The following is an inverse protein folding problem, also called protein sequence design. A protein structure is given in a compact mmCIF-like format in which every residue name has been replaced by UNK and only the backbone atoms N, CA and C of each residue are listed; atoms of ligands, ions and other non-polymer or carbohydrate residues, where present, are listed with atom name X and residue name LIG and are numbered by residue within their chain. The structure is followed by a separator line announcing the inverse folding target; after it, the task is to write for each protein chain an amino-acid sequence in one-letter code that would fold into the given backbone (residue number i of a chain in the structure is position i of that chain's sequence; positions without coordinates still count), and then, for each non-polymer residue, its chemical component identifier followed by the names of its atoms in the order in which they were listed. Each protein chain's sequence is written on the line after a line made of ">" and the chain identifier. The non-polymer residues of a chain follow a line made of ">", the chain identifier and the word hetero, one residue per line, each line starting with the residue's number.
data_IF_750906204163
#
_entry.id   IF_750906204163
#
_cell.length_a   1.000
_cell.length_b   1.000
_cell.length_c   1.000
_cell.angle_alpha   90.00
_cell.angle_beta   90.00
_cell.angle_gamma   90.00
#
_symmetry.space_group_name_H-M   'P 1'
#
loop_
_entity.id
_entity.type
_entity.pdbx_description
1 polymer ?
#
# COMPACT_ATOMS: atom_id res chain seq x y z
N UNK A 1 -31.06 -30.54 37.49
CA UNK A 1 -30.27 -29.22 37.82
C UNK A 1 -28.85 -28.99 37.51
N UNK A 2 -28.33 -28.58 36.25
CA UNK A 2 -26.95 -28.82 35.63
C UNK A 2 -26.86 -27.40 35.59
N UNK A 3 -25.77 -26.90 36.69
CA UNK A 3 -25.18 -25.63 36.57
C UNK A 3 -24.15 -25.37 35.35
N UNK A 4 -23.93 -24.94 34.14
CA UNK A 4 -22.92 -24.42 33.55
C UNK A 4 -22.32 -23.09 34.46
N UNK A 5 -20.88 -23.36 34.94
CA UNK A 5 -19.86 -22.50 35.08
C UNK A 5 -19.21 -21.76 33.53
N UNK A 6 -19.34 -20.23 34.00
CA UNK A 6 -19.39 -19.56 32.56
C UNK A 6 -17.93 -19.07 33.23
N UNK A 7 -16.75 -19.41 32.54
CA UNK A 7 -15.71 -18.94 33.13
C UNK A 7 -14.84 -17.66 31.85
N UNK A 8 -15.08 -16.58 32.33
CA UNK A 8 -14.33 -15.20 31.65
C UNK A 8 -13.01 -15.37 32.06
N UNK A 9 -12.56 -15.57 30.84
CA UNK A 9 -10.62 -15.08 30.63
C UNK A 9 -10.91 -14.07 29.80
N UNK A 10 -10.64 -12.87 30.76
CA UNK A 10 -9.90 -11.61 30.39
C UNK A 10 -8.69 -11.56 30.02
N UNK A 11 -8.13 -12.00 28.92
CA UNK A 11 -6.86 -12.07 28.04
C UNK A 11 -6.61 -10.51 27.62
N UNK A 12 -5.97 -9.71 29.01
CA UNK A 12 -4.96 -8.84 28.70
C UNK A 12 -4.17 -9.05 27.92
N UNK A 13 -4.08 -8.57 26.40
CA UNK A 13 -3.16 -8.41 25.76
C UNK A 13 -2.03 -7.38 25.70
N UNK A 14 -0.70 -7.40 26.16
CA UNK A 14 0.10 -6.29 26.46
C UNK A 14 1.25 -6.57 24.88
N UNK A 15 0.40 -5.55 24.47
CA UNK A 15 1.17 -5.55 23.05
C UNK A 15 2.84 -4.83 23.53
N UNK A 16 3.99 -5.38 23.47
CA UNK A 16 5.18 -4.94 23.38
C UNK A 16 5.33 -4.14 21.95
N UNK A 17 5.22 -2.77 22.83
CA UNK A 17 5.32 -1.38 21.93
C UNK A 17 6.84 -1.72 21.77
N UNK A 18 7.10 -1.54 19.89
CA UNK A 18 7.85 -0.78 19.36
C UNK A 18 7.62 0.81 20.33
N UNK A 19 8.20 1.48 20.98
CA UNK A 19 8.55 2.98 21.14
C UNK A 19 8.11 4.08 20.02
N UNK A 20 7.25 4.37 20.33
CA UNK A 20 6.66 5.70 19.50
C UNK A 20 5.98 6.52 20.32
N UNK A 21 6.48 7.51 21.04
CA UNK A 21 6.10 8.37 21.91
C UNK A 21 5.09 9.67 20.99
N UNK A 22 3.74 9.13 21.06
CA UNK A 22 2.86 10.37 20.08
C UNK A 22 3.33 11.82 20.31
N UNK A 23 3.47 12.65 19.29
CA UNK A 23 3.68 14.18 19.33
C UNK A 23 2.65 14.92 19.64
N UNK A 24 2.31 15.86 20.45
CA UNK A 24 1.02 16.27 21.09
C UNK A 24 0.47 17.15 19.28
N UNK A 25 -0.46 16.66 19.47
CA UNK A 25 -1.81 17.49 18.01
C UNK A 25 -1.69 18.61 18.60
N UNK A 26 -1.72 19.30 17.47
CA UNK A 26 -1.64 21.43 17.74
C UNK A 26 -3.05 21.51 17.67
N UNK A 27 -3.51 22.66 18.34
CA UNK A 27 -5.33 23.30 18.79
C UNK A 27 -5.22 23.83 17.48
N UNK A 28 -7.08 23.40 16.69
CA UNK A 28 -7.31 23.58 15.66
C UNK A 28 -7.68 25.12 16.31
N UNK A 29 -7.53 26.45 15.56
CA UNK A 29 -8.38 27.57 15.50
C UNK A 29 -9.39 27.55 14.35
N UNK A 30 -10.27 28.47 14.47
CA UNK A 30 -11.44 28.49 13.81
C UNK A 30 -11.50 28.98 12.60
N UNK A 31 -12.04 28.49 11.74
CA UNK A 31 -12.05 28.72 9.76
C UNK A 31 -13.14 29.53 9.70
N UNK A 32 -12.71 31.13 9.62
CA UNK A 32 -12.93 32.27 8.88
C UNK A 32 -13.03 32.36 7.49
N UNK A 33 -14.43 32.32 6.97
CA UNK A 33 -14.43 32.42 5.78
C UNK A 33 -14.50 33.61 5.10
N UNK A 34 -13.13 33.31 4.24
CA UNK A 34 -13.26 34.65 2.47
C UNK A 34 -12.45 34.20 1.61
N UNK A 35 -12.89 33.92 0.28
CA UNK A 35 -13.08 33.62 -0.98
C UNK A 35 -12.08 34.36 -1.51
N UNK A 36 -10.98 34.30 -1.93
CA UNK A 36 -9.93 35.49 -2.77
C UNK A 36 -10.13 35.20 -3.98
N UNK A 37 -10.45 35.71 -4.76
CA UNK A 37 -10.49 36.23 -6.21
C UNK A 37 -9.57 35.85 -7.06
N UNK A 38 -9.22 34.72 -7.55
CA UNK A 38 -7.49 34.60 -8.35
C UNK A 38 -8.23 34.71 -9.53
N UNK A 39 -7.42 36.15 -9.95
CA UNK A 39 -6.97 36.80 -10.90
C UNK A 39 -5.55 35.96 -12.20
N UNK A 40 -6.33 34.96 -13.16
CA UNK A 40 -5.02 34.72 -13.52
C UNK A 40 -4.28 35.56 -14.74
N UNK A 41 -3.45 35.97 -13.80
CA UNK A 41 -1.79 36.71 -15.08
C UNK A 41 -1.48 35.39 -15.24
N UNK A 42 -1.02 35.47 -16.55
CA UNK A 42 -0.66 34.10 -17.60
C UNK A 42 0.85 35.10 -17.65
N UNK A 43 1.69 34.31 -16.51
CA UNK A 43 3.58 34.79 -16.77
C UNK A 43 3.49 33.41 -17.14
N UNK A 44 4.17 32.97 -18.72
CA UNK A 44 4.95 32.06 -19.21
C UNK A 44 6.45 32.07 -18.45
N UNK A 45 6.63 31.16 -17.49
CA UNK A 45 7.34 30.77 -16.80
C UNK A 45 8.65 30.19 -17.97
N UNK A 46 9.73 30.77 -18.18
CA UNK A 46 10.28 29.55 -19.79
C UNK A 46 10.98 28.34 -18.63
N UNK A 47 10.81 27.23 -19.18
CA UNK A 47 11.37 25.66 -18.61
C UNK A 47 12.78 25.80 -19.59
N UNK A 48 13.75 25.39 -18.23
CA UNK A 48 14.95 25.49 -18.72
C UNK A 48 15.33 24.20 -19.62
N UNK A 49 15.98 24.50 -20.91
CA UNK A 49 16.48 23.10 -21.74
C UNK A 49 17.47 22.59 -21.10
N UNK A 50 17.12 21.17 -20.30
CA UNK A 50 17.50 20.65 -19.28
C UNK A 50 16.29 19.68 -18.49
N UNK A 51 15.51 20.00 -19.01
CA UNK A 51 14.47 18.99 -18.31
C UNK A 51 14.85 17.53 -18.88
N UNK A 52 15.78 17.03 -18.25
CA UNK A 52 15.78 15.23 -18.47
C UNK A 52 14.58 14.34 -18.65
N UNK A 53 14.39 14.24 -20.13
CA UNK A 53 13.57 13.46 -20.96
C UNK A 53 13.54 12.24 -19.98
N UNK A 54 12.27 12.19 -19.38
CA UNK A 54 11.94 11.08 -18.21
C UNK A 54 11.79 10.24 -18.59
N UNK A 55 12.84 9.24 -18.30
CA UNK A 55 12.98 7.99 -18.79
C UNK A 55 12.00 7.35 -18.09
N UNK A 56 10.77 6.84 -18.77
CA UNK A 56 10.26 6.27 -17.81
C UNK A 56 10.96 4.51 -17.53
N UNK A 57 11.45 4.50 -16.67
CA UNK A 57 12.45 3.74 -16.10
C UNK A 57 11.40 2.24 -15.85
N UNK A 58 11.42 1.39 -16.25
CA UNK A 58 11.07 0.28 -16.33
C UNK A 58 12.10 -0.67 -14.77
N UNK A 59 11.23 -0.79 -13.74
CA UNK A 59 12.52 -2.28 -13.19
C UNK A 59 11.86 -3.39 -13.73
N UNK A 60 13.01 -3.71 -13.87
CA UNK A 60 13.44 -5.19 -14.56
C UNK A 60 13.48 -6.35 -13.72
N UNK A 61 13.80 -6.28 -12.71
CA UNK A 61 14.47 -7.24 -11.39
C UNK A 61 14.48 -6.89 -10.27
N UNK A 62 14.18 -7.73 -9.27
CA UNK A 62 14.40 -7.69 -8.07
C UNK A 62 15.42 -8.59 -7.48
N UNK A 63 16.11 -8.81 -6.59
CA UNK A 63 17.44 -9.49 -6.14
C UNK A 63 17.10 -8.83 -4.49
N UNK A 64 17.71 -10.31 -4.01
CA UNK A 64 17.96 -10.31 -2.63
C UNK A 64 19.10 -9.50 -2.04
N UNK A 65 19.39 -8.79 -1.38
CA UNK A 65 21.03 -8.26 -0.87
C UNK A 65 21.06 -8.98 0.27
N UNK A 66 22.50 -10.12 0.38
CA UNK A 66 22.84 -10.85 1.22
C UNK A 66 22.54 -10.22 2.91
N UNK A 67 22.37 -10.95 4.04
CA UNK A 67 22.58 -10.23 5.21
C UNK A 67 23.61 -10.00 5.59
N UNK A 68 23.84 -8.17 5.95
CA UNK A 68 25.43 -8.05 6.98
C UNK A 68 25.63 -8.72 7.93
N UNK A 69 24.52 -9.22 8.61
CA UNK A 69 24.38 -10.24 10.06
C UNK A 69 23.95 -9.03 10.66
N UNK A 70 23.69 -7.89 10.58
CA UNK A 70 22.60 -7.13 11.16
C UNK A 70 21.29 -7.12 11.74
N UNK A 71 20.53 -8.02 12.71
CA UNK A 71 19.28 -8.44 12.96
C UNK A 71 18.63 -7.55 12.50
N UNK A 72 17.41 -8.16 11.78
CA UNK A 72 15.90 -7.05 11.66
C UNK A 72 15.81 -5.92 10.54
N UNK A 73 16.80 -6.21 9.36
CA UNK A 73 16.09 -5.69 8.22
C UNK A 73 16.84 -6.06 6.87
N UNK A 74 15.67 -6.92 6.38
CA UNK A 74 15.39 -7.62 5.59
C UNK A 74 15.82 -6.46 4.41
N UNK A 75 16.63 -6.74 3.16
CA UNK A 75 16.60 -5.88 2.34
C UNK A 75 16.63 -6.44 0.22
N UNK A 76 16.14 -6.13 -0.48
CA UNK A 76 16.21 -6.42 -1.90
C UNK A 76 16.25 -5.19 -2.63
N UNK A 77 17.09 -5.13 -3.53
CA UNK A 77 17.20 -4.44 -4.84
C UNK A 77 16.82 -4.26 -6.15
N UNK A 78 15.84 -3.42 -6.06
CA UNK A 78 15.04 -3.59 -7.77
C UNK A 78 15.88 -2.86 -8.60
N UNK A 79 16.25 -3.14 -9.80
CA UNK A 79 16.95 -2.43 -10.94
C UNK A 79 16.21 -2.42 -12.11
N UNK A 80 16.27 -1.26 -12.53
CA UNK A 80 15.80 -0.34 -13.69
C UNK A 80 16.52 -1.10 -15.23
N UNK A 81 15.75 -0.30 -16.16
CA UNK A 81 16.24 -0.58 -17.24
C UNK A 81 17.46 0.13 -17.52
N UNK A 82 18.00 0.79 -17.57
CA UNK A 82 19.28 1.46 -17.20
C UNK A 82 20.62 1.35 -16.62
N UNK A 83 19.90 0.04 -15.48
CA UNK A 83 21.12 -0.48 -14.87
C UNK A 83 21.24 0.01 -13.82
N UNK A 84 20.61 1.32 -13.09
CA UNK A 84 20.18 2.38 -11.97
C UNK A 84 19.47 1.34 -10.94
N UNK A 85 19.70 1.51 -10.08
CA UNK A 85 19.21 0.74 -8.74
C UNK A 85 18.22 1.49 -7.62
N UNK A 86 17.16 0.46 -6.96
CA UNK A 86 16.41 1.16 -6.05
C UNK A 86 16.88 -0.06 -4.77
N UNK A 87 17.35 0.42 -3.69
CA UNK A 87 16.91 -0.54 -2.62
C UNK A 87 15.42 -0.37 -2.03
N UNK A 88 15.24 -1.16 -1.47
CA UNK A 88 13.84 -1.50 -0.96
C UNK A 88 13.51 -2.22 0.64
N UNK A 89 13.49 -2.11 1.52
CA UNK A 89 13.50 -2.32 2.72
C UNK A 89 12.76 -3.70 3.06
N UNK A 90 12.52 -4.83 1.77
CA UNK A 90 11.59 -5.78 1.94
C UNK A 90 12.45 -7.26 1.00
N UNK A 91 12.46 -8.00 2.16
CA UNK A 91 13.13 -9.54 1.29
C UNK A 91 12.00 -9.70 0.06
N UNK A 92 12.54 -10.75 -0.27
CA UNK A 92 11.98 -11.19 -1.94
C UNK A 92 11.03 -10.40 -2.67
N UNK A 93 11.73 -8.75 -3.00
CA UNK A 93 10.74 -7.92 -3.23
C UNK A 93 10.62 -8.84 -4.62
N UNK A 94 8.67 -8.21 -5.15
CA UNK A 94 8.45 -8.63 -6.34
C UNK A 94 8.09 -7.00 -6.91
N UNK A 95 7.97 -6.68 -8.05
CA UNK A 95 7.50 -5.85 -8.73
C UNK A 95 6.16 -6.19 -9.31
N UNK A 96 5.29 -6.04 -8.70
CA UNK A 96 3.85 -6.11 -9.25
C UNK A 96 3.95 -5.02 -10.41
N UNK A 97 3.43 -3.86 -10.06
CA UNK A 97 3.55 -2.82 -10.92
C UNK A 97 4.18 -1.00 -10.62
N UNK A 98 3.45 -0.73 -11.87
CA UNK A 98 4.36 1.18 -12.22
C UNK A 98 3.27 1.54 -12.36
N UNK A 99 3.05 3.00 -11.26
CA UNK A 99 1.52 3.36 -11.70
C UNK A 99 2.16 4.85 -12.47
N UNK A 100 2.18 5.69 -13.57
CA UNK A 100 2.96 6.73 -13.69
C UNK A 100 2.82 7.87 -13.29
N UNK A 101 3.79 8.73 -12.80
CA UNK A 101 3.73 9.65 -12.09
C UNK A 101 3.48 10.89 -13.40
N UNK A 102 2.57 11.80 -12.69
CA UNK A 102 2.57 13.35 -13.69
C UNK A 102 3.47 14.11 -14.05
N UNK A 103 4.64 14.00 -12.95
CA UNK A 103 5.92 14.27 -13.19
C UNK A 103 7.40 13.53 -11.93
N UNK A 104 8.23 13.82 -12.48
CA UNK A 104 9.19 13.20 -12.01
C UNK A 104 9.13 11.10 -11.92
N UNK A 105 10.14 10.60 -11.45
CA UNK A 105 9.85 9.46 -11.22
C UNK A 105 8.74 8.43 -10.88
N UNK A 106 7.97 7.02 -11.71
CA UNK A 106 6.96 6.38 -11.54
C UNK A 106 6.92 6.25 -9.83
N UNK A 107 5.52 5.63 -9.46
CA UNK A 107 5.60 4.43 -8.02
C UNK A 107 5.33 3.36 -8.32
N UNK A 108 6.35 2.70 -7.47
CA UNK A 108 6.02 1.06 -7.89
C UNK A 108 5.39 0.65 -6.79
N UNK A 109 4.80 -0.41 -6.86
CA UNK A 109 3.89 -1.09 -6.12
C UNK A 109 4.77 -2.54 -6.00
N UNK A 110 5.22 -2.88 -4.75
CA UNK A 110 6.58 -4.23 -4.59
C UNK A 110 6.17 -4.65 -3.28
N UNK A 111 5.65 -6.11 -3.74
CA UNK A 111 5.29 -7.02 -2.71
C UNK A 111 6.90 -7.40 -1.70
N UNK A 112 6.81 -7.73 -0.93
CA UNK A 112 7.85 -8.81 0.02
C UNK A 112 7.61 -8.88 1.57
N UNK A 113 8.50 -9.37 2.13
CA UNK A 113 8.31 -9.34 3.45
C UNK A 113 8.99 -8.25 4.37
N UNK A 114 9.05 -7.96 5.39
CA UNK A 114 9.74 -6.92 5.72
C UNK A 114 10.84 -6.97 6.92
N UNK A 115 10.68 -8.05 7.21
CA UNK A 115 11.49 -9.39 8.45
C UNK A 115 12.18 -10.24 7.18
N UNK A 116 13.33 -10.59 7.93
CA UNK A 116 14.13 -11.66 7.86
C UNK A 116 13.95 -13.13 8.29
N UNK A 117 13.68 -12.42 10.06
CA UNK A 117 13.53 -13.75 10.99
C UNK A 117 12.48 -13.83 11.84
N UNK A 118 11.65 -12.91 10.96
CA UNK A 118 10.01 -13.37 11.62
C UNK A 118 9.07 -13.58 10.50
N UNK A 119 8.29 -14.21 10.99
CA UNK A 119 6.77 -14.73 10.45
C UNK A 119 5.96 -13.21 9.68
N UNK A 120 6.59 -12.06 9.53
CA UNK A 120 6.03 -10.90 9.26
C UNK A 120 5.29 -11.50 7.71
N UNK A 121 3.76 -10.81 7.93
CA UNK A 121 3.60 -11.16 6.35
C UNK A 121 3.91 -10.53 5.53
N UNK A 122 3.64 -11.25 4.29
CA UNK A 122 3.76 -10.30 2.94
C UNK A 122 2.61 -8.81 2.99
N UNK A 123 3.59 -8.11 2.44
CA UNK A 123 2.85 -6.79 2.26
C UNK A 123 3.20 -6.30 1.22
N UNK A 124 2.44 -5.36 1.05
CA UNK A 124 2.58 -4.32 -0.52
C UNK A 124 2.86 -3.07 -0.46
N UNK A 125 4.41 -2.46 -0.58
CA UNK A 125 4.57 -1.28 -0.57
C UNK A 125 4.81 -0.63 -1.56
N UNK A 126 4.60 0.82 -1.85
CA UNK A 126 4.44 2.02 -2.45
C UNK A 126 5.50 2.76 -2.30
N UNK A 127 6.30 2.65 -3.31
CA UNK A 127 7.44 3.60 -3.53
C UNK A 127 7.49 4.74 -4.76
N UNK A 128 8.69 5.24 -4.47
CA UNK A 128 8.83 6.60 -5.81
C UNK A 128 10.45 5.59 -6.52
N UNK A 129 10.62 5.50 -7.68
CA UNK A 129 11.43 4.79 -8.08
C UNK A 129 12.11 5.43 -8.79
N UNK A 130 12.91 6.33 -7.77
CA UNK A 130 13.82 7.28 -7.66
C UNK A 130 15.35 6.80 -6.99
N UNK A 131 16.56 6.31 -8.13
CA UNK A 131 17.68 5.62 -8.15
C UNK A 131 18.04 6.03 -7.17
N UNK A 132 19.00 5.15 -5.98
CA UNK A 132 19.64 5.30 -4.68
C UNK A 132 18.81 4.27 -3.46
N UNK A 133 19.04 4.88 -2.34
CA UNK A 133 18.17 4.51 -1.16
C UNK A 133 16.78 5.12 -0.92
N UNK A 134 15.99 4.76 -0.66
CA UNK A 134 14.57 5.67 -0.51
C UNK A 134 15.34 6.36 1.40
N UNK A 135 14.46 7.57 1.49
CA UNK A 135 14.89 8.61 2.45
C UNK A 135 13.77 7.94 3.17
N UNK A 136 12.89 7.72 3.01
CA UNK A 136 11.37 7.29 3.72
C UNK A 136 10.92 5.72 3.68
N UNK A 137 10.68 4.97 4.54
CA UNK A 137 9.80 4.05 4.11
C UNK A 137 8.27 4.76 3.58
N UNK A 138 8.06 3.87 2.36
CA UNK A 138 7.01 4.02 1.72
C UNK A 138 5.52 4.09 2.40
N UNK A 139 4.55 3.86 1.11
CA UNK A 139 3.88 3.18 2.38
C UNK A 139 2.83 1.80 2.28
N UNK A 140 2.89 0.92 2.98
CA UNK A 140 2.71 -0.79 3.31
C UNK A 140 1.36 -0.58 3.39
N UNK A 141 0.87 -1.77 1.87
CA UNK A 141 -0.67 -2.07 2.16
C UNK A 141 -0.26 -3.94 2.59
N UNK A 142 -1.31 -4.34 2.70
CA UNK A 142 -1.71 -5.86 3.16
C UNK A 142 -1.65 -6.48 1.87
N UNK A 143 -0.92 -7.53 1.53
CA UNK A 143 -0.77 -8.26 0.65
C UNK A 143 -2.19 -8.89 0.01
N UNK A 144 -3.07 -9.58 -0.56
CA UNK A 144 -3.81 -9.66 -1.04
C UNK A 144 -3.88 -10.93 -0.91
N UNK A 145 -5.41 -11.58 -0.09
CA UNK A 145 -5.44 -12.65 0.38
C UNK A 145 -5.98 -12.96 1.77
N UNK A 146 -6.86 -13.89 2.77
CA UNK A 146 -7.51 -13.68 3.65
C UNK A 146 -5.71 -13.77 5.09
N UNK A 147 -5.91 -13.15 5.91
CA UNK A 147 -5.16 -12.75 7.22
C UNK A 147 -5.91 -13.55 8.30
N UNK A 148 -5.24 -14.57 8.85
CA UNK A 148 -5.48 -15.18 9.68
C UNK A 148 -4.80 -14.92 11.26
N UNK A 149 -5.15 -15.20 12.45
CA UNK A 149 -3.98 -15.01 13.64
C UNK A 149 -3.99 -16.56 14.46
N UNK A 150 -3.00 -17.11 14.10
CA UNK A 150 -2.29 -18.38 14.38
C UNK A 150 -2.57 -18.97 15.88
N UNK A 151 -2.96 -19.37 16.41
CA UNK A 151 -3.35 -20.18 17.79
C UNK A 151 -4.49 -19.68 18.50
N UNK A 152 -5.14 -19.02 18.24
CA UNK A 152 -6.70 -18.25 18.50
C UNK A 152 -7.74 -18.70 17.71
N UNK A 153 -7.86 -18.58 16.42
CA UNK A 153 -9.18 -18.69 16.08
C UNK A 153 -9.00 -18.92 14.11
N UNK A 154 -9.12 -19.77 13.53
CA UNK A 154 -9.09 -19.98 11.95
C UNK A 154 -9.79 -18.87 11.27
N UNK A 155 -10.70 -18.38 12.02
CA UNK A 155 -11.36 -17.26 11.32
C UNK A 155 -10.58 -15.77 10.72
N UNK A 156 -10.69 -15.60 9.44
CA UNK A 156 -9.74 -14.47 8.84
C UNK A 156 -10.35 -13.16 9.81
N UNK A 157 -9.61 -12.46 9.79
CA UNK A 157 -9.70 -10.76 10.63
C UNK A 157 -9.78 -10.34 9.69
N UNK A 158 -9.03 -10.41 8.48
CA UNK A 158 -8.88 -9.28 6.98
C UNK A 158 -8.98 -10.46 6.26
N UNK A 159 -9.38 -9.69 4.85
CA UNK A 159 -9.55 -10.46 3.65
C UNK A 159 -9.11 -9.15 3.02
N UNK A 160 -8.47 -9.28 1.81
CA UNK A 160 -8.86 -8.68 0.61
C UNK A 160 -8.44 -9.27 -0.94
N UNK A 161 -8.69 -8.26 -1.98
CA UNK A 161 -8.43 -8.84 -3.20
C UNK A 161 -8.01 -7.21 -3.41
N UNK A 162 -6.78 -7.18 -4.77
CA UNK A 162 -5.69 -6.51 -5.44
C UNK A 162 -6.19 -6.49 -6.77
N UNK A 163 -6.15 -5.16 -7.54
CA UNK A 163 -6.43 -5.05 -8.81
C UNK A 163 -5.32 -4.17 -9.23
N UNK A 164 -4.92 -4.15 -10.27
CA UNK A 164 -4.12 -3.27 -10.91
C UNK A 164 -3.68 -2.98 -12.33
N UNK A 165 -3.94 -2.10 -12.67
CA UNK A 165 -4.18 -1.42 -14.05
C UNK A 165 -5.20 -0.50 -14.30
N UNK A 166 -5.79 -0.32 -15.41
CA UNK A 166 -6.73 1.22 -15.66
C UNK A 166 -8.20 -0.09 -14.93
N UNK A 167 -8.47 0.33 -13.43
CA UNK A 167 -9.28 -0.05 -13.33
C UNK A 167 -10.60 0.26 -12.76
N UNK A 168 -10.49 1.82 -12.82
CA UNK A 168 -11.63 2.44 -12.66
C UNK A 168 -12.06 3.29 -14.70
N UNK A 169 -13.30 4.01 -13.97
CA UNK A 169 -13.75 4.55 -15.81
C UNK A 169 -12.53 5.79 -16.02
N UNK A 170 -11.72 6.33 -14.83
CA UNK A 170 -11.04 7.60 -15.42
C UNK A 170 -9.71 7.41 -16.11
N UNK A 171 -9.50 6.23 -17.15
CA UNK A 171 -8.40 5.41 -17.83
C UNK A 171 -7.19 5.66 -17.04
N UNK A 172 -6.87 6.18 -16.31
CA UNK A 172 -5.72 6.01 -15.52
C UNK A 172 -5.11 4.85 -14.65
N UNK A 173 -4.04 4.49 -14.63
CA UNK A 173 -3.70 3.69 -13.96
C UNK A 173 -3.74 3.59 -12.38
N UNK A 174 -4.45 2.45 -11.61
CA UNK A 174 -4.61 2.72 -10.66
C UNK A 174 -4.49 1.16 -9.97
N UNK A 175 -4.21 1.68 -8.59
CA UNK A 175 -4.05 -0.08 -7.53
C UNK A 175 -5.59 -0.12 -6.46
N UNK A 176 -6.49 -0.69 -7.21
CA UNK A 176 -7.55 -1.06 -6.38
C UNK A 176 -7.64 -2.07 -5.42
N UNK A 177 -7.94 -1.88 -4.25
CA UNK A 177 -7.90 -2.96 -2.79
C UNK A 177 -9.39 -3.10 -2.50
N UNK A 178 -9.99 -4.61 -2.33
CA UNK A 178 -11.14 -4.28 -1.77
C UNK A 178 -11.05 -5.06 -0.69
N UNK A 179 -11.49 -4.52 0.05
CA UNK A 179 -10.66 -4.68 2.10
C UNK A 179 -12.19 -5.37 2.92
N UNK A 180 -12.07 -6.58 3.29
CA UNK A 180 -12.94 -6.90 4.33
C UNK A 180 -12.07 -7.00 5.99
N UNK A 181 -12.99 -6.52 6.64
CA UNK A 181 -11.89 -6.45 7.99
C UNK A 181 -13.13 -6.71 9.62
N UNK A 182 -12.76 -7.89 10.33
CA UNK A 182 -13.52 -8.27 11.49
C UNK A 182 -13.53 -7.31 12.40
N UNK A 183 -14.29 -6.89 12.98
CA UNK A 183 -14.53 -5.36 13.82
C UNK A 183 -14.78 -6.27 15.50
N UNK A 184 -14.74 -5.37 16.39
CA UNK A 184 -14.12 -6.04 17.85
C UNK A 184 -16.23 -6.42 18.11
N UNK A 185 -16.89 -6.33 17.89
CA UNK A 185 -18.74 -6.46 17.50
C UNK A 185 -18.84 -7.89 16.81
N UNK A 186 -17.77 -8.38 16.02
CA UNK A 186 -18.05 -9.35 15.32
C UNK A 186 -18.61 -9.09 13.88
N UNK A 187 -19.27 -7.72 13.63
CA UNK A 187 -19.06 -7.26 11.85
C UNK A 187 -17.97 -7.21 11.16
N UNK A 188 -18.28 -7.36 9.85
CA UNK A 188 -17.45 -7.41 9.00
C UNK A 188 -17.28 -5.45 7.97
N UNK A 189 -16.50 -4.90 8.20
CA UNK A 189 -16.52 -3.14 7.38
C UNK A 189 -16.10 -4.17 6.17
N UNK A 190 -16.56 -3.45 5.15
CA UNK A 190 -16.03 -3.25 3.80
C UNK A 190 -16.10 -2.33 2.82
N UNK A 191 -14.28 -1.93 2.70
CA UNK A 191 -13.78 -1.06 2.29
C UNK A 191 -13.50 -1.13 1.22
N UNK A 192 -13.31 -0.33 0.14
CA UNK A 192 -12.65 -0.18 -1.09
C UNK A 192 -11.65 0.92 -0.67
N UNK A 193 -10.50 0.95 -1.14
CA UNK A 193 -9.13 1.87 -1.34
C UNK A 193 -8.65 1.89 -2.59
N UNK A 194 -8.61 3.19 -3.25
CA UNK A 194 -7.66 3.19 -4.57
C UNK A 194 -6.76 4.35 -4.49
N UNK A 195 -5.11 3.61 -4.81
CA UNK A 195 -4.42 4.39 -5.13
C UNK A 195 -3.95 4.77 -6.84
N UNK A 196 -4.10 6.20 -6.63
CA UNK A 196 -4.21 6.49 -7.86
C UNK A 196 -2.82 7.78 -7.97
N UNK A 197 -1.76 7.56 -9.20
CA UNK A 197 -0.92 8.87 -9.52
C UNK A 197 -1.38 9.75 -10.01
N UNK A 198 -1.66 11.10 -9.31
CA UNK A 198 -1.85 12.42 -9.71
C UNK A 198 -0.53 12.89 -9.67
N UNK A 199 -0.30 14.51 -9.49
CA UNK A 199 1.30 15.28 -9.19
C UNK A 199 1.72 14.35 -7.66
N UNK A 200 0.91 13.79 -6.82
CA UNK A 200 1.79 13.61 -6.06
C UNK A 200 0.62 11.75 -5.96
N UNK A 201 0.84 10.96 -4.93
CA UNK A 201 0.13 9.50 -4.50
C UNK A 201 -1.01 10.11 -4.04
N UNK A 202 -2.28 9.34 -4.37
CA UNK A 202 -3.79 9.99 -3.79
C UNK A 202 -4.24 8.93 -3.42
N UNK A 203 -4.18 8.65 -2.08
CA UNK A 203 -4.97 6.87 -1.38
C UNK A 203 -6.27 7.54 -0.66
N UNK A 204 -7.41 7.08 -1.30
CA UNK A 204 -8.33 7.60 -1.17
C UNK A 204 -9.73 6.07 -1.04
N UNK A 205 -10.43 6.23 0.19
CA UNK A 205 -11.30 5.14 1.11
C UNK A 205 -12.33 5.48 0.95
N UNK A 206 -13.54 4.65 0.27
CA UNK A 206 -14.78 4.86 0.79
C UNK A 206 -15.00 3.33 0.58
N UNK A 207 -16.46 2.98 0.90
CA UNK A 207 -17.47 2.05 1.40
C UNK A 207 -17.54 1.21 0.15
N UNK A 208 -17.30 -0.09 0.33
CA UNK A 208 -17.33 -0.90 -0.85
C UNK A 208 -19.31 -0.84 -1.30
N UNK A 209 -19.56 -0.97 -2.49
CA UNK A 209 -20.43 -1.31 -3.15
C UNK A 209 -20.75 -2.42 -4.29
N UNK A 210 -21.50 -3.64 -4.84
CA UNK A 210 -21.64 -3.79 -5.55
C UNK A 210 -21.47 -3.62 -7.01
N UNK A 211 -22.13 -2.87 -7.20
CA UNK A 211 -22.00 -1.73 -8.35
C UNK A 211 -20.02 -1.24 -8.73
N UNK A 212 -19.65 -0.97 -7.76
CA UNK A 212 -18.21 -0.77 -8.11
C UNK A 212 -16.98 -1.80 -8.26
N UNK A 213 -17.47 -3.02 -7.33
CA UNK A 213 -16.88 -4.23 -7.30
C UNK A 213 -17.12 -4.79 -8.77
N UNK A 214 -18.37 -5.00 -9.47
CA UNK A 214 -18.63 -4.69 -10.51
C UNK A 214 -18.39 -3.93 -11.79
N UNK A 215 -18.26 -2.96 -11.83
CA UNK A 215 -17.44 -2.06 -12.79
C UNK A 215 -16.13 -3.01 -12.89
N UNK A 216 -15.34 -3.02 -11.84
CA UNK A 216 -13.57 -3.03 -11.76
C UNK A 216 -13.94 -4.85 -12.28
N UNK A 217 -14.84 -5.88 -11.95
CA UNK A 217 -14.24 -6.73 -12.83
C UNK A 217 -14.74 -7.34 -14.21
N UNK A 218 -15.60 -5.95 -14.83
CA UNK A 218 -15.64 -5.41 -15.80
C UNK A 218 -14.46 -5.19 -16.76
N UNK A 219 -13.87 -4.57 -16.34
CA UNK A 219 -12.28 -3.64 -16.71
C UNK A 219 -11.20 -5.31 -16.53
N UNK A 220 -11.23 -5.99 -15.77
CA UNK A 220 -10.88 -7.68 -15.91
C UNK A 220 -11.17 -8.54 -16.88
N UNK A 221 -12.31 -8.82 -17.26
CA UNK A 221 -12.49 -9.47 -18.04
C UNK A 221 -12.60 -8.85 -19.39
N UNK A 222 -12.05 -7.39 -19.58
CA UNK A 222 -11.62 -6.99 -20.61
C UNK A 222 -9.84 -6.20 -20.77
N UNK A 223 -9.40 -7.42 -19.90
CA UNK A 223 -8.11 -7.55 -19.96
C UNK A 223 -7.48 -5.77 -19.76
N UNK A 224 -8.25 -5.07 -19.39
CA UNK A 224 -7.75 -3.66 -18.96
C UNK A 224 -7.06 -3.39 -17.49
N UNK A 225 -7.85 -4.40 -16.65
CA UNK A 225 -7.38 -4.24 -14.80
C UNK A 225 -6.95 -5.80 -15.23
N UNK A 226 -6.05 -5.80 -14.04
CA UNK A 226 -5.83 -7.55 -13.94
C UNK A 226 -5.91 -7.40 -12.34
N UNK A 227 -6.10 -8.65 -11.85
CA UNK A 227 -6.33 -9.21 -10.38
C UNK A 227 -4.52 -10.08 -10.23
N UNK A 228 -4.13 -9.73 -8.58
CA UNK A 228 -3.43 -10.07 -8.11
C UNK A 228 -4.01 -11.40 -7.82
N UNK A 229 -2.89 -12.62 -7.62
CA UNK A 229 -3.16 -13.55 -6.84
C UNK A 229 -3.25 -13.57 -5.85
N UNK A 230 -4.63 -13.94 -4.89
CA UNK A 230 -4.16 -14.28 -3.40
C UNK A 230 -3.73 -15.10 -2.75
N UNK A 231 -2.93 -14.49 -1.08
CA UNK A 231 -2.36 -15.63 -0.59
C UNK A 231 -2.59 -15.71 0.92
N UNK A 232 -3.52 -16.49 1.12
CA UNK A 232 -3.64 -16.48 2.49
C UNK A 232 -2.09 -16.76 3.59
N UNK A 233 -2.71 -16.09 4.19
CA UNK A 233 -1.53 -15.92 5.52
C UNK A 233 -1.97 -16.25 6.81
N UNK A 234 -1.07 -16.70 7.76
CA UNK A 234 -1.79 -16.64 9.17
C UNK A 234 -0.27 -16.16 9.75
N UNK A 235 -1.08 -15.01 10.33
CA UNK A 235 -0.01 -13.94 11.95
C UNK A 235 0.18 -14.61 12.84
N UNK A 236 1.51 -14.68 13.34
CA UNK A 236 1.64 -15.20 14.88
C UNK A 236 1.64 -13.94 15.30
#
# INVERSE_FOLDING_TARGET
>A
MTRSKRFLLSVLVTVLGCDRTPAPLPDTAPVGDAIPQVTALGTRVPIPPGADTLVHRVAVRADSIPHDGSPGHARSRIVFADSASLEVPVRHATLLATLPAAQGADWLLVAGTECSECDAPEVVWVFRGVPGSLSSRGVGFAFPGAHTEAGIDETPYFRSRLFLGVCTADTSRTAVWFEETLQPDSARQHLVRILRSAPRLSDTTFAWSDAFETAVLSRVRSGSCREVPSRDQAIL
#
